data_IF_807359809472
#
_entry.id   IF_807359809472
#
_cell.length_a   1.000
_cell.length_b   1.000
_cell.length_c   1.000
_cell.angle_alpha   90.00
_cell.angle_beta   90.00
_cell.angle_gamma   90.00
#
_symmetry.space_group_name_H-M   'P 1'
#
loop_
_entity.id
_entity.type
_entity.pdbx_description
1 polymer ?
#
# COMPACT_ATOMS: atom_id res chain seq x y z
N UNK A 1 -16.36 36.56 52.00
CA UNK A 1 -14.98 35.29 51.35
C UNK A 1 -15.33 34.90 50.35
N UNK A 2 -15.08 36.11 49.20
CA UNK A 2 -14.48 35.52 47.69
C UNK A 2 -13.58 35.81 47.31
N UNK A 3 -11.96 36.42 48.64
CA UNK A 3 -11.05 37.25 47.85
C UNK A 3 -9.73 36.43 48.82
N UNK A 4 -9.89 34.74 48.87
CA UNK A 4 -8.87 34.29 49.36
C UNK A 4 -8.39 33.12 48.67
N UNK A 5 -9.19 33.06 47.24
CA UNK A 5 -9.27 32.10 46.16
C UNK A 5 -8.38 32.35 45.16
N UNK A 6 -7.82 33.57 44.70
CA UNK A 6 -7.30 34.28 43.94
C UNK A 6 -5.79 34.34 43.80
N UNK A 7 -5.27 33.76 45.28
CA UNK A 7 -3.88 33.67 45.60
C UNK A 7 -3.13 32.17 45.51
N UNK A 8 -4.01 31.40 45.52
CA UNK A 8 -3.61 29.69 45.77
C UNK A 8 -3.03 29.10 43.93
N UNK A 9 -3.68 30.16 43.07
CA UNK A 9 -3.52 29.84 41.66
C UNK A 9 -1.88 29.95 41.08
N UNK A 10 -1.32 30.82 41.98
CA UNK A 10 0.12 31.69 41.01
C UNK A 10 1.39 31.03 41.56
N UNK A 11 1.43 30.05 41.96
CA UNK A 11 2.24 29.18 42.69
C UNK A 11 2.87 27.60 42.51
N UNK A 12 1.82 26.96 41.48
CA UNK A 12 1.92 26.04 41.29
C UNK A 12 2.37 26.06 39.91
N UNK A 13 3.18 26.89 38.88
CA UNK A 13 3.47 27.04 37.71
C UNK A 13 4.54 27.06 37.45
N UNK A 14 5.74 26.76 38.07
CA UNK A 14 7.07 26.66 38.12
C UNK A 14 7.57 25.20 38.34
N UNK A 15 6.83 24.09 38.74
CA UNK A 15 7.44 23.36 38.89
C UNK A 15 7.30 21.93 37.83
N UNK A 16 6.58 22.80 36.45
CA UNK A 16 6.25 21.77 35.48
C UNK A 16 7.69 22.50 34.51
N UNK A 17 8.15 23.35 34.26
CA UNK A 17 9.78 23.89 34.20
C UNK A 17 10.53 23.18 34.41
N UNK A 18 10.44 22.21 35.41
CA UNK A 18 11.87 21.14 35.77
C UNK A 18 11.67 20.18 35.15
N UNK A 19 10.74 19.31 34.11
CA UNK A 19 10.48 18.06 33.77
C UNK A 19 10.57 18.54 32.39
N UNK A 20 11.34 19.54 31.86
CA UNK A 20 11.40 20.02 30.34
C UNK A 20 12.91 19.94 29.97
N UNK A 21 13.46 19.91 31.00
CA UNK A 21 15.31 19.87 30.90
C UNK A 21 15.87 18.10 31.61
N UNK A 22 15.34 17.78 31.73
CA UNK A 22 15.34 15.92 31.77
C UNK A 22 15.78 14.78 30.65
N UNK A 23 15.57 15.58 29.74
CA UNK A 23 16.37 15.09 28.80
C UNK A 23 17.99 14.67 28.63
N UNK A 24 18.23 14.06 30.27
CA UNK A 24 19.78 13.78 30.89
C UNK A 24 20.10 12.79 29.37
N UNK A 25 21.59 12.82 28.91
CA UNK A 25 22.07 12.19 27.98
C UNK A 25 21.59 10.53 28.22
N UNK A 26 20.85 9.96 27.96
CA UNK A 26 20.38 8.89 28.29
C UNK A 26 21.26 7.81 27.08
N UNK A 27 22.09 6.62 27.98
CA UNK A 27 22.32 5.85 27.03
C UNK A 27 21.11 4.79 26.95
N UNK A 28 20.75 4.65 25.66
CA UNK A 28 19.65 3.80 25.12
C UNK A 28 19.13 2.34 25.89
N UNK A 29 18.23 2.71 26.89
CA UNK A 29 17.64 1.21 27.39
C UNK A 29 18.19 -0.20 26.07
N UNK A 30 19.62 -1.31 26.55
CA UNK A 30 19.30 -1.84 25.10
C UNK A 30 17.60 -2.64 24.75
N UNK A 31 16.93 -2.86 26.22
CA UNK A 31 15.56 -3.34 26.05
C UNK A 31 14.73 -2.81 24.81
N UNK A 32 14.71 -1.37 24.79
CA UNK A 32 13.80 -0.32 24.48
C UNK A 32 14.55 0.97 23.41
N UNK A 33 15.39 0.40 22.89
CA UNK A 33 16.15 1.14 21.77
C UNK A 33 15.69 0.40 20.44
N UNK A 34 15.57 1.24 19.79
CA UNK A 34 15.39 1.51 18.45
C UNK A 34 16.68 0.34 17.90
N UNK A 35 16.14 -0.66 16.87
CA UNK A 35 17.13 -0.99 16.44
C UNK A 35 18.27 -0.22 15.64
N UNK A 36 19.62 -0.95 15.27
CA UNK A 36 20.19 0.19 14.75
C UNK A 36 19.88 -0.17 13.22
N UNK A 37 20.04 0.92 12.22
CA UNK A 37 19.99 0.52 11.05
C UNK A 37 20.76 -0.37 10.24
N UNK A 38 20.51 -2.03 9.66
CA UNK A 38 20.57 -2.71 8.77
C UNK A 38 21.44 -2.04 7.57
N UNK A 39 22.17 -2.41 7.02
CA UNK A 39 22.40 -2.41 5.57
C UNK A 39 21.78 -3.04 4.63
N UNK A 40 21.37 -2.14 3.87
CA UNK A 40 20.39 -2.67 2.92
C UNK A 40 20.67 -3.78 1.82
N UNK A 41 19.16 -4.47 1.72
CA UNK A 41 20.01 -5.85 1.00
C UNK A 41 20.03 -5.76 -0.67
N UNK A 42 20.89 -7.10 -1.06
CA UNK A 42 21.45 -7.26 -2.44
C UNK A 42 19.96 -7.27 -3.22
N UNK A 43 20.49 -6.82 -4.51
CA UNK A 43 19.57 -7.18 -5.68
C UNK A 43 19.30 -8.59 -5.94
N UNK A 44 20.19 -9.67 -5.18
CA UNK A 44 20.33 -11.15 -5.33
C UNK A 44 19.01 -11.47 -4.54
N UNK A 45 19.28 -10.97 -2.93
CA UNK A 45 18.75 -11.28 -1.53
C UNK A 45 17.38 -10.95 -1.71
N UNK A 46 17.11 -10.13 -2.77
CA UNK A 46 15.55 -9.63 -2.82
C UNK A 46 14.76 -10.57 -4.35
N UNK A 47 15.16 -11.11 -4.89
CA UNK A 47 14.95 -12.13 -5.87
C UNK A 47 14.60 -13.39 -5.11
N UNK A 48 15.52 -13.51 -4.50
CA UNK A 48 15.21 -14.64 -3.92
C UNK A 48 14.33 -14.65 -3.04
N UNK A 49 14.08 -13.91 -2.43
CA UNK A 49 12.87 -14.01 -1.27
C UNK A 49 11.70 -13.25 -2.29
N UNK A 50 11.91 -13.03 -3.42
CA UNK A 50 10.62 -12.97 -3.80
C UNK A 50 10.16 -13.84 -4.42
N UNK A 51 11.18 -15.27 -5.07
CA UNK A 51 11.10 -16.66 -5.03
C UNK A 51 10.71 -17.32 -4.11
N UNK A 52 10.94 -17.13 -2.70
CA UNK A 52 10.28 -17.81 -1.56
C UNK A 52 8.74 -17.00 -1.22
N UNK A 53 8.54 -16.01 -1.93
CA UNK A 53 7.17 -15.59 -1.35
C UNK A 53 6.36 -15.53 -2.49
N UNK A 54 6.80 -15.91 -3.83
CA UNK A 54 5.73 -16.42 -4.68
C UNK A 54 5.47 -18.23 -4.80
N UNK A 55 6.49 -18.46 -4.07
CA UNK A 55 6.31 -20.38 -3.93
C UNK A 55 5.54 -20.34 -2.83
N UNK A 56 5.17 -19.97 -1.54
CA UNK A 56 4.73 -19.86 -0.63
C UNK A 56 2.89 -19.34 -1.09
N UNK A 57 2.91 -18.32 -1.56
CA UNK A 57 1.73 -18.01 -2.00
C UNK A 57 1.03 -18.33 -2.75
N UNK A 58 1.61 -19.19 -3.93
CA UNK A 58 1.13 -19.65 -4.73
C UNK A 58 0.59 -21.32 -4.25
N UNK A 59 1.06 -21.75 -3.31
CA UNK A 59 0.75 -22.58 -2.17
C UNK A 59 -0.54 -22.83 -1.62
N UNK A 60 -0.69 -21.11 -0.69
CA UNK A 60 -1.04 -21.11 -0.28
C UNK A 60 -2.81 -20.86 -0.83
N UNK A 61 -2.91 -19.71 -1.86
CA UNK A 61 -3.67 -19.90 -2.66
C UNK A 61 -4.63 -20.84 -3.66
N UNK A 62 -3.95 -22.36 -3.62
CA UNK A 62 -4.73 -23.26 -3.88
C UNK A 62 -5.36 -23.99 -2.77
N UNK A 63 -5.05 -23.50 -1.48
CA UNK A 63 -5.59 -23.94 -0.51
C UNK A 63 -5.53 -25.73 -0.71
N UNK A 64 -6.44 -26.74 0.35
CA UNK A 64 -6.48 -27.83 0.92
C UNK A 64 -6.79 -28.76 -0.73
N UNK A 65 -6.16 -29.13 -1.19
CA UNK A 65 -6.66 -30.26 -2.22
C UNK A 65 -7.25 -31.43 -2.07
N UNK A 66 -8.06 -31.54 -1.11
CA UNK A 66 -9.16 -32.48 -0.75
C UNK A 66 -9.61 -33.04 -1.79
N UNK A 67 -9.41 -34.36 -2.57
CA UNK A 67 -10.35 -35.21 -3.58
C UNK A 67 -9.39 -35.98 -3.92
N UNK A 68 -9.88 -37.26 -4.97
CA UNK A 68 -9.01 -38.28 -5.47
C UNK A 68 -8.76 -37.74 -6.44
N UNK A 69 -7.89 -37.01 -6.95
CA UNK A 69 -7.07 -37.11 -8.26
C UNK A 69 -7.94 -36.60 -9.30
N UNK A 70 -8.84 -35.48 -9.19
CA UNK A 70 -9.06 -34.89 -10.58
C UNK A 70 -7.66 -34.08 -11.46
N UNK A 71 -7.81 -34.74 -12.26
CA UNK A 71 -6.65 -34.17 -13.20
C UNK A 71 -6.44 -32.61 -13.21
N UNK A 72 -5.33 -32.11 -12.95
CA UNK A 72 -5.69 -30.35 -13.17
C UNK A 72 -5.49 -29.77 -14.49
N UNK A 73 -6.67 -29.46 -14.60
CA UNK A 73 -7.32 -29.04 -15.62
C UNK A 73 -6.28 -28.22 -16.61
N UNK A 74 -5.69 -28.70 -18.21
CA UNK A 74 -4.84 -28.88 -18.90
C UNK A 74 -5.59 -27.23 -19.35
N UNK A 75 -3.80 -26.72 -19.18
CA UNK A 75 -4.53 -24.71 -19.61
C UNK A 75 -4.39 -25.14 -21.07
N UNK A 76 -6.01 -24.16 -21.33
CA UNK A 76 -6.25 -23.73 -22.59
C UNK A 76 -4.82 -23.37 -23.39
N UNK A 77 -5.09 -23.50 -25.14
CA UNK A 77 -3.77 -22.88 -25.55
C UNK A 77 -3.53 -21.50 -25.74
N UNK A 78 -3.22 -20.92 -25.08
CA UNK A 78 -2.50 -19.41 -25.18
C UNK A 78 -2.77 -18.98 -27.75
N UNK A 79 -3.44 -17.81 -27.01
CA UNK A 79 -4.35 -17.06 -28.03
C UNK A 79 -3.00 -16.71 -28.62
N UNK A 80 -2.86 -16.67 -30.30
CA UNK A 80 -1.86 -16.15 -30.78
C UNK A 80 -1.07 -14.12 -30.77
N UNK A 81 -0.25 -14.23 -30.96
CA UNK A 81 -0.31 -12.58 -31.08
C UNK A 81 -0.84 -11.85 -31.71
N UNK A 82 -1.04 -12.52 -33.13
CA UNK A 82 -1.86 -11.55 -34.33
C UNK A 82 -3.29 -11.84 -33.60
N UNK A 83 -3.59 -12.73 -33.40
CA UNK A 83 -5.37 -12.37 -32.79
C UNK A 83 -5.09 -11.57 -31.86
N UNK A 84 -4.42 -11.74 -30.19
CA UNK A 84 -4.31 -10.70 -29.82
C UNK A 84 -4.43 -9.26 -30.49
N UNK A 85 -3.66 -9.02 -31.37
CA UNK A 85 -3.43 -7.49 -31.78
C UNK A 85 -4.26 -7.13 -32.85
N UNK A 86 -5.26 -8.47 -33.26
CA UNK A 86 -6.27 -7.75 -34.28
C UNK A 86 -7.72 -7.64 -32.96
N UNK A 87 -7.89 -8.76 -32.28
CA UNK A 87 -8.37 -7.91 -31.09
C UNK A 87 -8.77 -6.65 -30.27
N UNK A 88 -7.15 -6.40 -30.10
CA UNK A 88 -6.99 -4.99 -29.23
C UNK A 88 -7.23 -3.90 -30.47
N UNK A 89 -6.94 -3.97 -31.73
CA UNK A 89 -7.43 -3.23 -32.95
C UNK A 89 -8.68 -2.97 -33.05
N UNK A 90 -9.52 -3.98 -32.97
CA UNK A 90 -11.38 -4.18 -33.18
C UNK A 90 -11.92 -3.22 -32.03
N UNK A 91 -11.52 -3.46 -30.55
CA UNK A 91 -11.46 -2.60 -29.55
C UNK A 91 -11.23 -1.33 -29.12
N UNK A 92 -10.45 -0.55 -29.79
CA UNK A 92 -9.77 0.77 -29.80
C UNK A 92 -10.61 1.19 -31.50
N UNK A 93 -10.56 0.50 -31.78
CA UNK A 93 -11.96 1.26 -33.26
C UNK A 93 -13.43 1.49 -32.70
N UNK A 94 -13.69 0.39 -31.97
CA UNK A 94 -15.05 0.51 -31.01
C UNK A 94 -14.93 1.71 -30.06
N UNK A 95 -13.99 1.67 -29.18
CA UNK A 95 -13.82 3.19 -28.27
C UNK A 95 -13.49 4.13 -29.30
N UNK A 96 -12.95 4.10 -30.24
CA UNK A 96 -13.06 5.83 -31.23
C UNK A 96 -13.87 6.48 -31.61
N UNK A 97 -15.14 5.05 -31.64
CA UNK A 97 -16.43 4.96 -31.95
C UNK A 97 -17.38 5.88 -31.74
N UNK A 98 -17.44 5.09 -30.18
CA UNK A 98 -17.96 5.00 -28.98
C UNK A 98 -17.58 7.04 -28.31
N UNK A 99 -16.70 7.10 -28.42
CA UNK A 99 -15.77 8.80 -27.83
C UNK A 99 -16.34 9.80 -29.13
N UNK A 100 -16.54 9.31 -30.61
CA UNK A 100 -16.90 10.25 -31.21
C UNK A 100 -18.62 10.09 -30.90
N UNK A 101 -19.20 9.13 -31.15
CA UNK A 101 -20.68 9.39 -30.76
C UNK A 101 -21.11 9.90 -29.45
N UNK A 102 -20.03 10.30 -28.52
CA UNK A 102 -20.44 10.54 -27.21
C UNK A 102 -20.87 9.81 -25.94
N UNK A 103 -21.11 8.59 -26.61
CA UNK A 103 -21.49 7.59 -25.70
C UNK A 103 -20.18 7.32 -24.16
N UNK A 104 -18.88 7.55 -24.57
CA UNK A 104 -17.81 7.31 -23.18
C UNK A 104 -18.03 8.91 -22.39
N UNK A 105 -18.14 8.94 -21.69
CA UNK A 105 -17.58 10.17 -20.39
C UNK A 105 -16.38 10.09 -20.78
N UNK A 106 -15.85 11.62 -20.92
CA UNK A 106 -14.69 12.80 -21.29
C UNK A 106 -14.00 12.71 -20.40
N UNK A 107 -13.22 11.34 -19.83
CA UNK A 107 -12.08 11.00 -19.12
C UNK A 107 -12.14 9.65 -18.66
N UNK A 108 -13.25 8.72 -19.13
CA UNK A 108 -12.95 7.07 -19.20
C UNK A 108 -13.15 6.36 -17.66
N UNK A 109 -14.21 7.40 -16.70
CA UNK A 109 -14.47 7.41 -15.44
C UNK A 109 -15.78 7.96 -14.94
N UNK A 110 -16.27 7.95 -15.29
CA UNK A 110 -18.15 8.62 -14.59
C UNK A 110 -17.45 9.43 -13.11
N UNK A 111 -16.19 8.49 -12.48
CA UNK A 111 -16.25 8.96 -11.10
C UNK A 111 -14.91 10.18 -11.31
N UNK A 112 -14.13 10.27 -12.08
CA UNK A 112 -13.55 11.15 -12.18
C UNK A 112 -13.64 12.90 -12.12
N UNK A 113 -13.26 13.29 -11.08
CA UNK A 113 -13.62 14.55 -10.94
C UNK A 113 -13.02 15.21 -12.19
N UNK A 114 -13.95 16.11 -13.50
CA UNK A 114 -13.87 17.03 -14.25
C UNK A 114 -12.44 17.70 -13.80
N UNK A 115 -11.66 17.32 -14.33
CA UNK A 115 -10.17 18.58 -14.51
C UNK A 115 -10.65 19.67 -15.25
N UNK A 116 -10.94 20.65 -14.48
CA UNK A 116 -11.56 22.09 -14.88
C UNK A 116 -9.96 22.26 -15.20
N UNK A 117 -9.91 22.73 -16.53
CA UNK A 117 -8.20 23.49 -16.94
C UNK A 117 -8.56 25.02 -16.26
N UNK A 118 -7.78 26.00 -15.77
CA UNK A 118 -7.79 26.97 -15.64
C UNK A 118 -7.38 27.51 -16.66
#
# INVERSE_FOLDING_TARGET
MRKILLTAGLALIPMIASTAFAQSSGEVDPAQGKARPVAPTTPAERSEARGERKGAGAAAARGPQIGEGQPQPTAAPKVSREDRKAANAKRRAATREANKSGELARGGNTDAPEKQKP
#
